data_IF_077365467766
#
_entry.id   IF_077365467766
#
_cell.length_a   1.000
_cell.length_b   1.000
_cell.length_c   1.000
_cell.angle_alpha   90.00
_cell.angle_beta   90.00
_cell.angle_gamma   90.00
#
_symmetry.space_group_name_H-M   'P 1'
#
loop_
_entity.id
_entity.type
_entity.pdbx_description
1 polymer ?
#
# COMPACT_ATOMS: atom_id res chain seq x y z
N UNK A 1 -54.53 29.28 -57.99
CA UNK A 1 -54.88 28.99 -55.93
C UNK A 1 -53.82 28.47 -55.80
N UNK A 2 -52.40 29.14 -55.13
CA UNK A 2 -51.39 28.60 -54.69
C UNK A 2 -52.13 28.44 -53.14
N UNK A 3 -52.04 26.69 -52.46
CA UNK A 3 -52.19 26.83 -51.24
C UNK A 3 -50.61 26.58 -50.55
N UNK A 4 -49.81 27.42 -49.61
CA UNK A 4 -48.95 27.39 -48.94
C UNK A 4 -49.33 26.57 -47.11
N UNK A 5 -48.44 25.93 -46.91
CA UNK A 5 -48.28 24.66 -46.32
C UNK A 5 -48.04 25.55 -44.63
N UNK A 6 -48.66 25.34 -43.32
CA UNK A 6 -48.46 25.86 -41.93
C UNK A 6 -47.22 25.45 -41.84
N UNK A 7 -46.82 26.18 -41.20
CA UNK A 7 -45.76 26.64 -40.50
C UNK A 7 -45.89 25.71 -39.11
N UNK A 8 -44.49 24.89 -39.03
CA UNK A 8 -43.99 24.01 -37.75
C UNK A 8 -43.74 24.73 -36.32
N UNK A 9 -44.16 23.96 -35.04
CA UNK A 9 -44.22 24.76 -34.18
C UNK A 9 -42.70 24.95 -33.41
N UNK A 10 -41.81 25.75 -33.49
CA UNK A 10 -40.65 25.97 -32.19
C UNK A 10 -40.21 25.49 -31.22
N UNK A 11 -41.00 24.62 -30.51
CA UNK A 11 -40.71 23.73 -29.48
C UNK A 11 -39.82 22.54 -29.54
N UNK A 12 -39.07 22.31 -30.31
CA UNK A 12 -38.50 20.89 -30.71
C UNK A 12 -37.26 21.11 -30.65
N UNK A 13 -36.46 22.15 -30.66
CA UNK A 13 -35.22 23.18 -31.04
C UNK A 13 -34.67 23.10 -29.36
N UNK A 14 -35.36 22.95 -28.02
CA UNK A 14 -35.10 22.78 -26.83
C UNK A 14 -34.72 21.57 -26.07
N UNK A 15 -35.25 20.95 -25.97
CA UNK A 15 -35.20 19.43 -25.56
C UNK A 15 -33.68 18.83 -26.22
N UNK A 16 -33.41 18.81 -27.86
CA UNK A 16 -32.04 18.72 -28.21
C UNK A 16 -30.86 19.02 -27.65
N UNK A 17 -30.63 20.21 -26.43
CA UNK A 17 -29.55 20.74 -26.40
C UNK A 17 -28.81 20.60 -24.61
N UNK A 18 -30.42 20.04 -23.99
CA UNK A 18 -30.30 19.69 -22.29
C UNK A 18 -29.61 17.92 -22.43
N UNK A 19 -29.94 17.49 -23.57
CA UNK A 19 -29.58 15.66 -23.40
C UNK A 19 -28.07 15.66 -23.67
N UNK A 20 -27.28 16.47 -24.30
CA UNK A 20 -26.20 16.72 -24.88
C UNK A 20 -25.13 17.62 -23.28
N UNK A 21 -25.92 17.91 -22.68
CA UNK A 21 -24.77 18.24 -21.22
C UNK A 21 -24.73 17.64 -19.74
N UNK A 22 -25.82 16.90 -19.89
CA UNK A 22 -25.53 15.12 -18.82
C UNK A 22 -25.02 14.36 -19.75
N UNK A 23 -24.58 14.19 -20.39
CA UNK A 23 -23.58 13.16 -21.00
C UNK A 23 -22.19 13.42 -21.02
N UNK A 24 -21.70 14.52 -20.54
CA UNK A 24 -20.34 14.93 -20.57
C UNK A 24 -20.03 15.10 -18.80
N UNK A 25 -20.56 14.03 -18.22
CA UNK A 25 -20.18 13.72 -16.68
C UNK A 25 -19.95 12.57 -16.01
N UNK A 26 -19.68 11.79 -16.78
CA UNK A 26 -19.68 10.44 -16.15
C UNK A 26 -18.52 10.03 -17.33
N UNK A 27 -17.29 10.61 -17.37
CA UNK A 27 -16.11 9.83 -17.29
C UNK A 27 -15.90 9.69 -16.26
N UNK A 28 -16.04 8.47 -15.76
CA UNK A 28 -15.60 8.08 -14.23
C UNK A 28 -14.00 7.84 -14.47
N UNK A 29 -13.33 8.81 -14.43
CA UNK A 29 -11.95 8.50 -13.98
C UNK A 29 -11.48 7.43 -13.40
N UNK A 30 -11.69 5.86 -14.29
CA UNK A 30 -10.66 4.51 -13.40
C UNK A 30 -10.00 4.88 -12.33
N UNK A 31 -10.26 5.08 -11.36
CA UNK A 31 -8.86 5.29 -10.24
C UNK A 31 -8.49 4.07 -10.35
N UNK A 32 -7.31 3.51 -11.37
CA UNK A 32 -6.31 2.45 -11.19
C UNK A 32 -6.38 2.00 -9.57
N UNK A 33 -6.61 1.15 -9.07
CA UNK A 33 -6.49 0.74 -7.97
C UNK A 33 -5.14 0.58 -8.12
N UNK A 34 -4.72 1.15 -7.21
CA UNK A 34 -3.21 1.19 -7.11
C UNK A 34 -2.74 -0.50 -6.53
N UNK A 35 -2.06 -1.31 -6.53
CA UNK A 35 -1.89 -2.52 -6.61
C UNK A 35 -0.39 -2.48 -5.58
N UNK A 36 -0.77 -3.13 -4.40
CA UNK A 36 0.23 -3.43 -3.33
C UNK A 36 1.12 -4.64 -3.28
N UNK A 37 2.24 -4.26 -3.77
CA UNK A 37 3.50 -5.40 -3.49
C UNK A 37 3.46 -5.52 -2.43
N UNK A 38 3.90 -7.45 -1.59
CA UNK A 38 4.14 -7.87 -0.56
C UNK A 38 5.00 -8.99 -1.12
N UNK A 39 6.36 -7.75 -0.44
CA UNK A 39 7.22 -8.98 -0.71
C UNK A 39 8.56 -8.97 0.66
N UNK A 40 8.57 -10.11 1.17
CA UNK A 40 9.45 -10.53 3.04
C UNK A 40 10.42 -9.42 2.33
N UNK A 41 11.23 -9.90 1.32
CA UNK A 41 12.50 -9.45 1.36
C UNK A 41 13.16 -8.09 1.42
N UNK A 42 11.98 -7.29 0.04
CA UNK A 42 12.14 -5.63 0.27
C UNK A 42 11.49 -5.29 1.17
N UNK A 43 10.54 -5.57 2.15
CA UNK A 43 9.65 -4.73 3.00
C UNK A 43 10.87 -5.19 4.77
N UNK A 44 11.59 -6.65 4.66
CA UNK A 44 12.50 -6.51 5.46
C UNK A 44 13.54 -5.68 5.30
N UNK A 45 14.08 -5.29 4.23
CA UNK A 45 15.30 -4.88 3.95
C UNK A 45 15.30 -3.53 4.47
N UNK A 46 13.83 -2.92 4.10
CA UNK A 46 13.66 -1.10 4.28
C UNK A 46 13.05 -1.16 5.83
N UNK A 47 12.54 -2.03 6.15
CA UNK A 47 11.84 -2.17 7.86
C UNK A 47 13.41 -1.93 8.65
N UNK A 48 14.65 -2.61 8.03
CA UNK A 48 15.56 -3.01 9.03
C UNK A 48 16.80 -1.44 9.30
N UNK A 49 16.34 -0.92 7.90
CA UNK A 49 17.02 0.50 7.80
C UNK A 49 16.01 1.61 8.19
N UNK A 50 14.90 1.51 8.53
CA UNK A 50 13.83 2.76 8.94
C UNK A 50 13.90 2.37 10.68
N UNK A 51 13.56 1.25 11.10
CA UNK A 51 13.55 1.27 12.32
C UNK A 51 14.58 2.10 13.34
N UNK A 52 15.86 2.02 12.96
CA UNK A 52 16.67 3.25 13.98
C UNK A 52 16.05 4.30 14.11
N UNK A 53 15.88 5.29 12.77
CA UNK A 53 14.95 6.43 12.21
C UNK A 53 13.69 6.36 12.69
N UNK A 54 13.09 5.87 13.19
CA UNK A 54 11.48 5.92 13.79
C UNK A 54 11.83 5.88 14.89
N UNK A 55 12.56 5.17 15.72
CA UNK A 55 13.23 4.59 17.24
C UNK A 55 13.44 6.24 17.85
N UNK A 56 14.61 7.12 17.05
CA UNK A 56 14.72 8.12 17.08
C UNK A 56 14.03 9.44 17.47
N UNK A 57 12.49 9.15 16.37
CA UNK A 57 11.41 9.78 16.11
C UNK A 57 10.20 9.74 17.89
N UNK A 58 10.88 8.71 18.25
CA UNK A 58 9.74 8.23 19.35
C UNK A 58 8.68 7.70 18.75
N UNK A 59 8.76 7.47 17.38
CA UNK A 59 7.61 5.74 16.65
C UNK A 59 7.89 4.56 17.24
N UNK A 60 6.96 3.84 17.24
CA UNK A 60 7.08 2.27 17.33
C UNK A 60 7.33 1.99 15.87
N UNK A 61 8.70 1.01 15.50
CA UNK A 61 8.69 0.61 14.22
C UNK A 61 7.81 -0.75 13.76
N UNK A 62 7.27 -0.92 14.79
CA UNK A 62 6.12 -2.02 14.69
C UNK A 62 4.78 -1.63 14.38
N UNK A 63 4.68 -0.38 14.74
CA UNK A 63 3.26 0.28 14.50
C UNK A 63 3.19 1.71 13.04
N UNK A 64 4.52 1.44 12.60
CA UNK A 64 4.52 2.11 11.13
C UNK A 64 4.82 1.45 9.93
N UNK A 65 3.59 0.96 9.65
CA UNK A 65 2.90 0.45 8.44
C UNK A 65 3.55 1.01 6.96
N UNK A 66 4.86 0.29 6.58
CA UNK A 66 5.48 0.92 5.47
C UNK A 66 4.79 -0.22 4.03
N UNK A 67 4.39 0.39 3.08
CA UNK A 67 3.72 -0.16 2.35
C UNK A 67 3.79 0.05 0.60
N UNK A 68 4.74 -1.05 -0.33
CA UNK A 68 5.15 -0.77 -1.21
C UNK A 68 4.37 -0.69 -2.30
N UNK A 69 4.20 0.25 -2.87
CA UNK A 69 2.84 0.26 -3.73
C UNK A 69 3.52 0.67 -5.67
N UNK A 70 2.71 -0.18 -6.08
CA UNK A 70 3.23 -0.86 -7.84
C UNK A 70 3.07 0.27 -8.45
N UNK A 71 3.52 1.39 -8.38
CA UNK A 71 3.36 2.30 -9.05
C UNK A 71 4.88 2.95 -9.72
N UNK A 72 5.03 3.26 -10.80
CA UNK A 72 6.46 3.89 -12.09
C UNK A 72 6.35 5.75 -11.41
N UNK A 73 5.45 6.10 -10.66
CA UNK A 73 5.66 7.35 -10.62
C UNK A 73 6.07 7.82 -9.11
N UNK A 74 7.15 8.69 -9.71
CA UNK A 74 8.23 9.07 -8.12
C UNK A 74 7.26 9.63 -7.13
N UNK A 75 6.65 8.96 -5.86
CA UNK A 75 5.91 9.27 -5.31
C UNK A 75 6.58 8.44 -3.52
N UNK A 76 5.98 9.06 -2.69
CA UNK A 76 6.12 8.68 -1.26
C UNK A 76 4.54 9.59 -0.56
N UNK A 77 4.08 8.97 0.24
CA UNK A 77 3.48 9.58 0.93
C UNK A 77 2.81 8.86 2.70
N UNK A 78 2.40 9.83 3.69
CA UNK A 78 2.08 9.21 4.90
C UNK A 78 0.45 9.58 5.28
N UNK A 79 -0.04 8.62 5.49
CA UNK A 79 -1.44 8.61 5.71
C UNK A 79 -1.72 7.97 6.73
N UNK A 80 -3.41 8.66 7.53
CA UNK A 80 -4.43 8.29 8.65
C UNK A 80 -3.63 6.68 9.37
N UNK A 81 -3.07 6.14 10.30
CA UNK A 81 -3.42 5.07 11.08
C UNK A 81 -2.12 4.52 11.00
N UNK A 82 -0.59 5.90 11.01
CA UNK A 82 1.04 5.35 10.69
C UNK A 82 1.26 4.72 9.42
N UNK A 83 0.67 4.85 8.26
CA UNK A 83 0.95 4.01 7.36
C UNK A 83 1.78 5.09 6.59
N UNK A 84 2.68 4.35 6.10
CA UNK A 84 3.49 4.94 5.09
C UNK A 84 3.34 4.38 3.64
N UNK A 85 3.25 4.87 2.21
CA UNK A 85 3.19 4.24 0.77
C UNK A 85 4.82 4.93 0.28
N UNK A 86 5.16 3.46 -0.28
CA UNK A 86 6.63 4.27 -1.16
C UNK A 86 6.09 3.22 -2.23
N UNK A 87 6.30 4.41 -3.71
CA UNK A 87 6.58 3.94 -5.06
C UNK A 87 7.50 3.24 -5.36
N UNK A 88 6.69 2.09 -6.03
CA UNK A 88 8.36 1.71 -6.71
C UNK A 88 9.33 2.25 -7.81
N UNK A 89 8.41 3.44 -8.71
CA UNK A 89 8.72 4.68 -9.34
C UNK A 89 9.89 5.09 -8.41
N UNK A 90 9.42 5.64 -7.09
CA UNK A 90 10.58 5.75 -6.24
C UNK A 90 11.87 5.61 -5.87
N UNK A 91 11.52 3.65 -5.22
CA UNK A 91 13.31 2.95 -5.07
C UNK A 91 13.83 3.47 -5.93
N UNK A 92 13.11 2.95 -7.22
CA UNK A 92 14.31 2.73 -8.15
C UNK A 92 14.50 3.63 -8.92
N UNK A 93 14.43 4.79 -8.31
CA UNK A 93 14.65 6.31 -8.75
C UNK A 93 16.37 6.93 -7.65
N UNK A 94 15.88 6.68 -6.67
CA UNK A 94 17.35 6.92 -5.47
C UNK A 94 18.29 5.84 -5.77
N UNK A 95 19.33 6.57 -6.03
CA UNK A 95 21.26 6.10 -5.82
C UNK A 95 21.43 4.89 -4.50
N UNK A 96 21.33 5.11 -3.37
CA UNK A 96 21.77 4.71 -2.39
C UNK A 96 20.49 4.70 -1.13
N UNK A 97 20.94 3.80 -0.69
CA UNK A 97 19.85 3.65 0.75
C UNK A 97 19.59 5.01 1.78
N UNK A 98 20.80 5.78 1.92
CA UNK A 98 20.59 6.79 2.84
C UNK A 98 19.51 7.99 1.72
N UNK A 99 19.08 7.84 0.73
CA UNK A 99 18.77 8.71 -0.13
C UNK A 99 16.91 8.22 0.29
N UNK A 100 16.74 7.17 -0.01
CA UNK A 100 15.20 6.18 0.61
C UNK A 100 15.02 6.72 2.08
N UNK A 101 16.18 6.54 2.73
CA UNK A 101 16.13 6.61 3.90
C UNK A 101 15.97 7.73 4.59
N UNK A 102 16.29 8.59 3.37
CA UNK A 102 16.16 10.47 3.75
C UNK A 102 14.52 10.77 3.65
N UNK A 103 13.72 10.17 2.34
CA UNK A 103 12.31 10.14 2.19
C UNK A 103 11.51 9.54 3.38
N UNK A 104 11.72 8.50 3.22
CA UNK A 104 11.19 7.61 4.99
C UNK A 104 11.15 8.59 6.14
N UNK A 105 12.25 9.22 6.17
CA UNK A 105 12.64 10.38 7.59
C UNK A 105 11.33 11.44 7.51
N UNK A 106 11.14 11.91 6.34
CA UNK A 106 10.20 12.88 5.92
C UNK A 106 9.67 12.63 5.74
N UNK A 107 8.73 11.77 5.60
CA UNK A 107 7.59 11.01 5.72
C UNK A 107 6.96 10.13 6.89
N UNK A 108 7.96 9.92 7.74
CA UNK A 108 7.72 9.63 9.20
C UNK A 108 7.64 10.73 10.10
N UNK A 109 8.11 12.18 9.90
CA UNK A 109 8.04 13.78 9.79
C UNK A 109 6.87 14.03 10.08
N UNK A 110 6.14 13.98 8.76
CA UNK A 110 4.57 14.10 8.70
C UNK A 110 3.75 12.85 9.94
N UNK A 111 4.08 11.98 10.37
CA UNK A 111 3.24 11.02 10.92
C UNK A 111 3.25 11.42 12.76
N UNK A 112 4.82 11.93 12.76
CA UNK A 112 5.14 12.41 14.41
C UNK A 112 4.61 13.33 14.65
N UNK A 113 4.47 14.59 13.37
CA UNK A 113 3.98 15.71 13.33
C UNK A 113 2.28 15.92 13.23
N UNK A 114 1.72 14.87 13.35
CA UNK A 114 0.44 13.91 12.92
C UNK A 114 0.02 15.65 12.21
N UNK A 115 0.38 15.53 10.93
CA UNK A 115 0.19 16.38 9.68
C UNK A 115 -1.15 15.75 9.22
N UNK A 116 -1.06 14.49 8.77
CA UNK A 116 -2.16 13.74 8.07
C UNK A 116 -3.78 13.47 8.98
N UNK A 117 -3.52 14.14 10.35
CA UNK A 117 -4.81 13.97 10.88
C UNK A 117 -5.55 15.24 11.27
N UNK A 118 -4.61 16.18 10.60
CA UNK A 118 -5.34 17.83 10.69
C UNK A 118 -5.77 17.95 9.41
N UNK A 119 -7.14 18.43 9.42
CA UNK A 119 -7.57 19.09 7.82
C UNK A 119 -7.17 20.91 8.21
N UNK A 120 -6.24 21.04 8.31
CA UNK A 120 -5.43 21.91 8.99
C UNK A 120 -5.36 23.36 7.56
N UNK A 121 -4.78 22.49 6.41
CA UNK A 121 -4.82 23.34 5.47
C UNK A 121 -6.01 24.24 4.98
N UNK A 122 -7.41 23.03 5.40
CA UNK A 122 -8.65 24.18 4.67
C UNK A 122 -9.26 25.07 5.75
N UNK A 123 -9.14 24.95 6.89
CA UNK A 123 -9.16 25.77 7.86
C UNK A 123 -8.53 27.28 8.23
N UNK A 124 -6.65 27.00 7.87
CA UNK A 124 -5.56 27.85 7.33
C UNK A 124 -6.44 28.85 6.63
N UNK A 125 -6.88 28.17 4.88
CA UNK A 125 -7.37 28.80 4.49
C UNK A 125 -8.71 29.91 4.00
N UNK A 126 -9.16 29.00 5.10
CA UNK A 126 -10.47 29.75 5.54
C UNK A 126 -10.86 30.97 6.22
N UNK A 127 -9.69 31.62 7.34
CA UNK A 127 -9.67 32.13 8.20
C UNK A 127 -8.90 33.67 7.29
N UNK A 128 -8.08 33.78 6.31
CA UNK A 128 -7.59 34.73 5.86
C UNK A 128 -8.79 35.17 4.52
N UNK A 129 -9.87 34.04 3.88
CA UNK A 129 -10.70 34.14 2.95
C UNK A 129 -11.79 34.95 3.75
N UNK A 130 -12.29 34.02 4.67
CA UNK A 130 -13.16 34.87 5.62
C UNK A 130 -13.50 36.45 6.31
N UNK A 131 -11.77 36.65 6.82
CA UNK A 131 -11.45 37.58 7.06
C UNK A 131 -11.53 38.61 5.71
N UNK A 132 -11.30 38.60 4.72
CA UNK A 132 -10.92 39.30 3.35
C UNK A 132 -12.30 39.79 2.71
N UNK A 133 -12.89 38.35 3.16
CA UNK A 133 -14.54 39.05 3.04
C UNK A 133 -15.41 39.65 3.87
N UNK A 134 -15.15 39.48 4.92
CA UNK A 134 -15.38 40.52 6.08
C UNK A 134 -15.22 42.01 5.74
N UNK A 135 -14.06 42.45 5.43
CA UNK A 135 -12.77 43.42 4.95
C UNK A 135 -13.71 44.18 4.25
N UNK A 136 -14.39 43.06 2.99
CA UNK A 136 -14.72 43.65 1.78
C UNK A 136 -15.98 43.73 1.83
N UNK A 137 -17.20 43.88 2.89
CA UNK A 137 -18.37 43.98 3.25
C UNK A 137 -18.18 44.83 3.92
N UNK A 138 -17.24 45.40 5.11
CA UNK A 138 -17.51 46.73 6.04
C UNK A 138 -16.81 48.18 4.66
N UNK A 139 -16.02 47.61 3.90
CA UNK A 139 -15.33 48.47 2.78
C UNK A 139 -16.46 49.32 1.84
N UNK A 140 -17.60 48.48 1.82
CA UNK A 140 -18.62 48.35 1.10
C UNK A 140 -19.49 49.84 1.56
N UNK A 141 -19.87 48.76 2.85
CA UNK A 141 -21.24 49.64 4.04
C UNK A 141 -20.60 51.28 4.71
N UNK A 142 -18.79 51.09 4.62
CA UNK A 142 -18.36 52.55 4.61
C UNK A 142 -18.46 53.54 3.38
N UNK A 143 -18.91 53.44 2.29
CA UNK A 143 -19.09 54.19 1.39
C UNK A 143 -17.76 53.89 0.61
N UNK A 144 -16.98 52.96 -0.05
CA UNK A 144 -16.31 51.84 -1.00
C UNK A 144 -16.65 50.93 -1.43
N UNK A 145 -17.44 50.75 -2.23
CA UNK A 145 -17.88 49.81 -2.62
C UNK A 145 -17.27 48.89 -4.19
N UNK A 146 -16.81 49.87 -4.91
CA UNK A 146 -15.75 49.60 -5.63
C UNK A 146 -14.31 48.70 -4.74
N UNK A 147 -13.72 49.20 -3.78
CA UNK A 147 -12.94 48.68 -2.70
C UNK A 147 -12.83 47.26 -2.49
N UNK A 148 -14.32 47.11 -1.59
CA UNK A 148 -15.57 46.77 -1.34
C UNK A 148 -15.18 45.01 -2.10
N UNK A 149 -15.76 45.63 -3.63
CA UNK A 149 -15.95 44.26 -4.53
C UNK A 149 -14.29 43.69 -5.21
N UNK A 150 -13.69 44.24 -4.99
CA UNK A 150 -12.12 44.17 -5.12
C UNK A 150 -11.87 43.05 -3.84
N UNK A 151 -11.92 43.23 -2.95
CA UNK A 151 -11.49 42.94 -1.80
C UNK A 151 -12.39 41.37 -1.73
N UNK A 152 -13.46 41.60 -1.71
CA UNK A 152 -14.57 40.23 -2.09
C UNK A 152 -13.94 39.09 -3.29
N UNK A 153 -14.14 39.55 -3.95
CA UNK A 153 -12.67 38.84 -5.37
C UNK A 153 -12.02 38.59 -5.35
N UNK A 154 -10.83 38.99 -4.32
CA UNK A 154 -9.34 38.25 -3.82
C UNK A 154 -9.59 37.61 -2.43
N UNK A 155 -10.87 37.18 -1.85
CA UNK A 155 -10.81 36.55 -0.91
C UNK A 155 -10.19 34.86 -1.32
N UNK A 156 -10.88 34.04 -2.05
CA UNK A 156 -10.53 33.03 -2.72
C UNK A 156 -8.80 33.39 -3.12
N UNK A 157 -8.26 34.17 -3.45
CA UNK A 157 -6.85 34.02 -3.41
C UNK A 157 -5.97 33.86 -2.12
N UNK A 158 -6.62 35.48 -1.00
CA UNK A 158 -6.09 35.08 0.13
C UNK A 158 -6.29 33.39 0.66
N UNK A 159 -7.39 32.65 0.49
CA UNK A 159 -7.24 31.64 1.34
C UNK A 159 -6.81 30.74 0.54
N UNK A 160 -6.32 30.79 -0.47
CA UNK A 160 -4.97 29.74 -1.28
C UNK A 160 -3.95 29.91 -0.92
N UNK A 161 -3.58 31.29 -0.46
CA UNK A 161 -2.54 31.94 -0.20
C UNK A 161 -2.08 31.41 1.47
N UNK A 162 -2.93 31.55 2.10
CA UNK A 162 -3.09 30.98 3.52
C UNK A 162 -2.94 29.19 3.69
N UNK A 163 -3.57 28.33 2.96
CA UNK A 163 -3.12 27.14 2.73
C UNK A 163 -2.28 26.83 1.95
N UNK A 164 -1.44 27.19 1.04
CA UNK A 164 -0.14 27.44 0.72
C UNK A 164 0.80 27.36 1.73
N UNK A 165 0.79 28.64 2.78
CA UNK A 165 1.49 28.50 3.43
C UNK A 165 1.64 27.68 4.98
N UNK A 166 0.45 26.94 4.94
CA UNK A 166 0.34 25.92 5.75
C UNK A 166 0.73 25.02 5.66
N UNK A 167 0.84 24.59 4.15
CA UNK A 167 1.58 23.47 3.32
C UNK A 167 2.73 23.03 3.82
N UNK A 168 3.51 24.66 3.38
CA UNK A 168 4.93 24.77 3.66
C UNK A 168 5.19 24.82 4.62
N UNK A 169 4.72 25.04 5.58
CA UNK A 169 5.04 24.65 7.37
C UNK A 169 5.01 23.62 7.51
N UNK A 170 4.30 22.85 7.08
CA UNK A 170 4.26 21.66 7.98
C UNK A 170 5.42 20.44 6.85
N UNK A 171 5.80 21.39 5.64
CA UNK A 171 6.97 20.43 5.08
C UNK A 171 7.87 20.67 5.82
N UNK A 172 8.39 21.90 5.80
CA UNK A 172 9.45 22.48 7.27
C UNK A 172 9.31 21.85 8.03
N UNK A 173 8.93 21.54 8.80
CA UNK A 173 8.12 20.50 10.30
C UNK A 173 8.62 19.19 9.97
N UNK A 174 8.32 18.45 8.95
CA UNK A 174 8.77 17.19 8.25
C UNK A 174 9.95 16.85 8.60
N UNK A 175 10.74 17.91 7.13
CA UNK A 175 12.26 18.01 7.22
C UNK A 175 13.16 17.92 8.09
N UNK A 176 13.04 18.96 8.97
CA UNK A 176 13.62 19.25 10.26
C UNK A 176 13.73 18.23 11.06
N UNK A 177 12.48 17.27 11.58
CA UNK A 177 11.88 16.45 12.26
C UNK A 177 12.63 15.13 11.72
N UNK A 178 12.96 14.76 10.12
CA UNK A 178 13.28 13.53 9.50
C UNK A 178 14.58 13.70 9.88
N UNK A 179 15.63 15.04 9.47
CA UNK A 179 16.82 15.46 9.71
C UNK A 179 17.43 14.93 10.86
N UNK A 180 16.52 15.53 12.16
CA UNK A 180 17.28 15.82 13.28
C UNK A 180 16.83 13.94 13.64
N UNK A 181 16.25 13.12 13.38
CA UNK A 181 16.09 11.75 13.33
C UNK A 181 16.91 11.04 13.24
N UNK A 182 17.36 11.06 11.85
CA UNK A 182 18.63 10.54 11.01
C UNK A 182 19.97 11.35 11.66
N UNK A 183 20.47 12.21 12.48
CA UNK A 183 21.05 12.49 12.87
C UNK A 183 21.58 11.83 14.54
N UNK A 184 20.06 11.80 15.11
CA UNK A 184 20.15 10.78 16.38
C UNK A 184 19.90 9.15 16.14
N UNK A 185 19.65 8.49 14.85
CA UNK A 185 19.94 7.63 14.43
C UNK A 185 21.23 7.35 14.47
N UNK A 186 22.05 8.42 14.20
CA UNK A 186 23.66 8.17 13.91
C UNK A 186 23.78 8.00 11.72
N UNK A 187 22.62 8.37 11.47
CA UNK A 187 22.15 8.67 9.91
C UNK A 187 23.07 9.84 9.52
N UNK A 188 23.45 10.02 8.19
CA UNK A 188 23.59 11.50 7.71
C UNK A 188 22.45 11.68 6.77
N UNK A 189 22.07 12.90 6.80
CA UNK A 189 20.89 13.74 6.87
C UNK A 189 20.95 14.18 4.71
N UNK A 190 22.45 13.62 4.63
CA UNK A 190 22.60 14.32 2.82
C UNK A 190 22.43 13.27 2.20
N UNK A 191 21.52 12.30 1.91
CA UNK A 191 21.06 11.58 1.29
C UNK A 191 19.49 12.53 1.04
N UNK A 192 19.02 13.15 2.47
CA UNK A 192 17.75 13.20 2.23
C UNK A 192 17.86 14.60 1.08
N UNK A 193 19.19 15.89 1.36
CA UNK A 193 19.39 16.72 0.45
C UNK A 193 19.75 16.60 -0.71
N UNK A 194 20.55 15.55 -0.82
CA UNK A 194 20.28 15.11 -2.68
C UNK A 194 19.26 14.53 -3.47
N UNK A 195 19.04 13.78 -2.71
CA UNK A 195 17.55 13.75 -3.29
C UNK A 195 16.76 14.89 -3.33
N UNK A 196 16.22 15.75 -2.78
CA UNK A 196 15.88 16.81 -3.15
C UNK A 196 15.90 17.89 -4.19
N UNK A 197 17.22 18.01 -4.02
CA UNK A 197 18.43 18.64 -5.04
C UNK A 197 18.14 17.91 -6.75
N UNK A 198 18.06 16.81 -6.22
CA UNK A 198 18.15 15.79 -7.58
C UNK A 198 16.78 16.01 -8.22
N UNK A 199 16.30 16.04 -7.19
CA UNK A 199 14.53 16.05 -7.64
C UNK A 199 14.49 17.13 -8.38
N UNK A 200 14.56 18.26 -7.40
CA UNK A 200 14.15 19.48 -8.31
C UNK A 200 15.18 20.34 -9.27
N UNK A 201 15.99 19.48 -9.39
CA UNK A 201 16.43 19.99 -10.79
C UNK A 201 16.15 18.85 -12.08
N UNK A 202 15.18 17.73 -11.94
CA UNK A 202 14.38 17.24 -12.96
C UNK A 202 13.05 18.05 -12.93
N UNK A 203 12.86 18.71 -11.69
CA UNK A 203 11.84 19.95 -12.01
C UNK A 203 11.63 21.01 -12.85
N UNK A 204 12.78 21.07 -13.26
CA UNK A 204 13.06 22.56 -13.74
C UNK A 204 13.21 22.42 -15.38
N UNK A 205 13.39 20.50 -16.27
CA UNK A 205 13.92 20.45 -17.31
C UNK A 205 12.59 19.28 -17.82
N UNK A 206 11.47 19.05 -16.71
CA UNK A 206 10.04 18.52 -17.33
C UNK A 206 8.91 19.07 -16.91
N UNK A 207 8.19 19.07 -17.50
CA UNK A 207 6.83 19.67 -17.37
C UNK A 207 6.64 19.25 -15.91
N UNK A 208 6.49 20.28 -14.95
CA UNK A 208 6.38 20.31 -13.71
C UNK A 208 4.64 19.42 -13.00
N UNK A 209 4.06 19.01 -14.09
CA UNK A 209 2.61 18.35 -13.97
C UNK A 209 2.18 17.20 -13.57
N UNK A 210 3.69 16.57 -14.07
CA UNK A 210 3.77 14.61 -14.35
C UNK A 210 3.89 14.04 -12.85
N UNK A 211 4.85 14.80 -12.13
CA UNK A 211 4.95 13.93 -10.80
C UNK A 211 4.34 14.71 -9.42
N UNK A 212 3.72 13.12 -9.11
CA UNK A 212 2.24 13.33 -7.79
C UNK A 212 3.42 13.88 -6.80
N UNK A 213 4.17 13.69 -6.36
CA UNK A 213 5.03 14.05 -5.43
C UNK A 213 5.55 15.39 -5.20
N UNK A 214 5.56 16.31 -6.37
CA UNK A 214 5.69 17.61 -6.42
C UNK A 214 4.32 18.88 -5.88
N UNK A 215 3.09 17.80 -5.65
CA UNK A 215 1.92 18.29 -5.61
C UNK A 215 1.62 18.73 -3.92
N UNK A 216 1.82 16.82 -3.60
CA UNK A 216 1.71 17.16 -2.28
C UNK A 216 3.38 17.47 -1.25
N UNK A 217 4.25 17.42 -1.89
CA UNK A 217 5.35 17.97 -1.21
C UNK A 217 5.90 19.08 -2.22
N UNK A 218 5.74 20.36 -2.00
CA UNK A 218 6.10 21.21 -2.94
C UNK A 218 7.35 21.77 -2.43
N UNK A 219 8.47 21.51 -3.10
CA UNK A 219 9.90 21.79 -3.19
C UNK A 219 10.13 23.00 -3.37
N UNK A 220 10.84 24.24 -2.57
CA UNK A 220 11.30 25.18 -2.98
C UNK A 220 12.80 25.34 -2.62
N UNK A 221 13.53 26.33 -3.54
CA UNK A 221 14.77 26.53 -2.86
C UNK A 221 15.53 26.78 -1.66
N UNK A 222 14.42 28.09 -1.02
CA UNK A 222 14.54 27.98 0.24
C UNK A 222 14.41 26.86 1.34
N UNK A 223 13.21 25.95 1.17
CA UNK A 223 13.49 25.02 2.38
C UNK A 223 14.26 23.85 1.76
N UNK A 224 14.72 23.71 0.91
CA UNK A 224 16.51 23.01 0.72
C UNK A 224 17.15 23.51 1.23
N UNK A 225 17.93 24.75 1.01
CA UNK A 225 18.17 25.84 2.02
C UNK A 225 18.53 25.60 3.42
N UNK A 226 16.89 25.48 3.91
CA UNK A 226 16.89 25.59 5.20
C UNK A 226 17.04 23.98 5.68
N UNK A 227 17.00 23.10 5.24
CA UNK A 227 17.34 21.66 5.30
C UNK A 227 18.95 21.06 5.31
N UNK A 228 19.61 22.20 4.18
CA UNK A 228 21.14 22.07 3.96
C UNK A 228 22.00 22.22 5.60
N UNK A 229 21.13 23.15 5.74
CA UNK A 229 22.12 24.12 6.77
C UNK A 229 22.23 23.17 8.05
N UNK A 230 21.20 22.82 9.08
CA UNK A 230 21.52 21.60 10.15
C UNK A 230 22.06 20.66 9.59
N UNK A 231 21.56 19.64 8.17
CA UNK A 231 22.48 19.01 7.74
C UNK A 231 23.71 18.41 7.93
N UNK A 232 23.92 19.58 7.15
CA UNK A 232 26.05 19.90 6.94
C UNK A 232 26.45 20.10 8.63
N UNK A 233 26.15 21.04 9.47
CA UNK A 233 26.33 20.83 10.49
C UNK A 233 26.41 19.82 11.44
N UNK A 234 25.68 18.57 11.04
CA UNK A 234 25.77 17.28 11.78
C UNK A 234 26.75 16.52 11.57
N UNK A 235 27.31 16.28 13.27
CA UNK A 235 28.45 14.95 13.02
C UNK A 235 28.91 13.80 12.13
N UNK A 236 27.59 13.44 11.57
CA UNK A 236 27.45 12.52 10.94
C UNK A 236 27.43 13.10 9.31
N UNK A 237 27.51 14.24 8.87
CA UNK A 237 27.21 14.45 8.09
C UNK A 237 27.85 13.63 6.62
N UNK A 238 29.15 13.30 6.95
CA UNK A 238 30.44 12.69 6.00
C UNK A 238 30.01 11.14 5.96
N UNK A 239 29.46 10.59 7.06
CA UNK A 239 28.58 9.13 7.26
C UNK A 239 28.09 8.57 5.25
N UNK A 240 28.86 7.41 5.36
CA UNK A 240 28.33 6.75 3.57
C UNK A 240 27.85 5.62 4.20
N UNK A 241 26.97 5.08 3.42
CA UNK A 241 26.14 3.79 3.46
C UNK A 241 27.37 2.65 3.53
N UNK A 242 27.06 1.96 4.37
CA UNK A 242 28.03 0.78 4.05
C UNK A 242 28.41 -0.24 3.13
N UNK A 243 29.22 -0.72 2.22
CA UNK A 243 28.91 -1.60 0.86
C UNK A 243 27.82 -2.69 1.10
N UNK A 244 27.34 -3.35 2.01
CA UNK A 244 26.38 -4.08 2.52
C UNK A 244 25.06 -3.46 2.43
N UNK A 245 25.05 -2.25 3.02
CA UNK A 245 23.42 -1.30 2.77
C UNK A 245 23.48 -1.46 1.16
N UNK A 246 24.79 -0.64 0.40
CA UNK A 246 24.66 -0.23 -1.03
C UNK A 246 24.68 -1.76 -2.34
N UNK A 247 24.70 -2.69 -1.86
CA UNK A 247 24.32 -4.12 -1.81
C UNK A 247 22.94 -4.54 -1.81
N UNK A 248 22.50 -4.68 -0.68
CA UNK A 248 20.98 -4.79 -1.09
C UNK A 248 20.16 -3.40 -1.29
N UNK A 249 20.60 -2.89 -1.24
CA UNK A 249 19.76 -1.59 -1.99
C UNK A 249 19.83 -1.61 -3.70
N UNK A 250 21.21 -2.26 -4.16
CA UNK A 250 21.00 -2.92 -5.65
C UNK A 250 20.00 -4.14 -5.76
N UNK A 251 20.44 -5.28 -4.43
CA UNK A 251 19.40 -6.25 -5.06
C UNK A 251 17.98 -6.25 -4.74
N UNK A 252 17.65 -4.88 -3.79
CA UNK A 252 16.32 -4.27 -3.90
C UNK A 252 15.87 -3.78 -5.29
N UNK A 253 16.42 -2.99 -5.92
CA UNK A 253 16.37 -2.70 -7.51
C UNK A 253 16.33 -3.22 -8.25
N UNK A 254 17.11 -4.47 -8.15
CA UNK A 254 17.31 -5.06 -9.64
C UNK A 254 16.10 -6.12 -9.37
N UNK A 255 15.55 -7.04 -8.03
CA UNK A 255 14.21 -7.59 -7.65
C UNK A 255 12.89 -6.42 -8.55
N UNK A 256 13.14 -5.81 -8.18
CA UNK A 256 11.67 -5.10 -8.57
C UNK A 256 11.62 -4.36 -9.89
N UNK A 257 13.11 -4.24 -10.74
CA UNK A 257 13.22 -4.18 -11.86
C UNK A 257 12.32 -5.75 -12.30
N UNK A 258 12.89 -6.77 -11.94
CA UNK A 258 13.28 -7.78 -12.60
C UNK A 258 11.65 -8.38 -13.08
N UNK A 259 10.79 -8.02 -11.61
CA UNK A 259 9.34 -8.46 -11.43
C UNK A 259 8.70 -7.66 -12.57
N UNK A 260 9.05 -6.27 -12.38
CA UNK A 260 8.05 -4.75 -13.21
C UNK A 260 8.15 -4.95 -14.35
N UNK A 261 9.88 -5.35 -14.80
CA UNK A 261 9.72 -4.49 -16.14
C UNK A 261 9.43 -5.91 -17.38
N UNK A 262 9.79 -5.60 -18.18
CA UNK A 262 9.62 -6.64 -19.49
C UNK A 262 10.97 -7.96 -19.20
N UNK A 263 10.81 -8.50 -19.12
CA UNK A 263 11.80 -10.14 -19.24
C UNK A 263 13.15 -9.40 -20.02
N UNK A 264 12.71 -9.47 -21.19
CA UNK A 264 13.80 -8.41 -22.02
C UNK A 264 14.69 -7.29 -22.24
N UNK A 265 13.63 -6.73 -21.33
CA UNK A 265 14.48 -5.46 -20.75
C UNK A 265 15.27 -5.60 -19.46
N UNK A 266 15.05 -6.63 -18.88
CA UNK A 266 15.48 -6.35 -17.21
C UNK A 266 16.97 -7.40 -17.98
N UNK A 267 16.96 -8.40 -19.01
CA UNK A 267 18.24 -9.35 -19.59
C UNK A 267 18.78 -8.62 -20.49
N UNK A 268 18.64 -7.09 -20.45
CA UNK A 268 19.57 -6.48 -21.43
C UNK A 268 20.43 -5.35 -20.17
N UNK A 269 19.23 -4.68 -19.35
CA UNK A 269 20.18 -3.74 -18.21
C UNK A 269 21.16 -4.92 -17.26
N UNK A 270 20.94 -6.08 -17.09
CA UNK A 270 21.43 -7.01 -16.26
C UNK A 270 22.38 -7.99 -17.23
N UNK A 271 23.24 -7.70 -18.13
CA UNK A 271 23.29 -8.76 -19.73
C UNK A 271 24.25 -9.42 -18.75
N UNK A 272 25.25 -10.84 -19.52
CA UNK A 272 25.74 -12.30 -18.79
C UNK A 272 27.07 -11.87 -17.90
N UNK A 273 27.98 -10.41 -19.06
CA UNK A 273 29.31 -9.83 -18.14
C UNK A 273 29.20 -9.24 -17.14
N UNK A 274 27.52 -8.79 -16.63
CA UNK A 274 27.47 -8.55 -15.12
C UNK A 274 27.61 -9.95 -14.17
N UNK A 275 28.23 -9.78 -13.28
CA UNK A 275 28.83 -11.34 -12.66
C UNK A 275 28.21 -10.86 -10.96
N UNK A 276 28.00 -9.53 -10.59
CA UNK A 276 26.86 -9.50 -9.79
C UNK A 276 25.99 -10.20 -9.17
N UNK A 277 25.74 -10.20 -7.99
CA UNK A 277 24.58 -10.73 -7.12
C UNK A 277 23.10 -10.08 -7.55
N UNK A 278 23.49 -8.83 -7.44
CA UNK A 278 22.11 -8.55 -7.83
C UNK A 278 21.63 -8.67 -9.71
N UNK A 279 22.61 -8.85 -10.17
CA UNK A 279 22.55 -8.90 -11.73
C UNK A 279 22.29 -10.32 -12.01
N UNK A 280 22.34 -11.56 -11.31
CA UNK A 280 22.37 -13.05 -11.40
C UNK A 280 20.69 -13.39 -10.91
N UNK A 281 20.39 -12.59 -9.82
CA UNK A 281 19.15 -12.37 -8.97
C UNK A 281 18.16 -11.71 -10.30
N UNK A 282 18.42 -11.00 -10.79
CA UNK A 282 17.70 -10.21 -11.53
C UNK A 282 17.07 -11.34 -12.96
N UNK A 283 18.59 -11.44 -13.05
CA UNK A 283 18.25 -12.88 -14.67
C UNK A 283 17.18 -13.90 -14.90
N UNK A 284 18.13 -14.55 -12.80
CA UNK A 284 17.08 -15.45 -12.78
C UNK A 284 15.32 -15.33 -12.45
N UNK A 285 14.95 -14.54 -12.26
CA UNK A 285 13.86 -13.53 -12.24
C UNK A 285 13.48 -13.28 -13.47
N UNK A 286 13.81 -12.93 -14.26
CA UNK A 286 13.73 -12.22 -15.39
C UNK A 286 13.18 -13.86 -16.37
N UNK A 287 14.25 -14.57 -16.54
CA UNK A 287 14.02 -15.95 -17.18
C UNK A 287 13.05 -16.80 -16.73
N UNK A 288 12.12 -16.59 -15.25
CA UNK A 288 11.04 -17.36 -14.80
C UNK A 288 9.92 -16.79 -15.79
N UNK A 289 9.88 -15.15 -15.67
CA UNK A 289 8.82 -14.72 -15.86
C UNK A 289 8.23 -14.63 -17.23
N UNK A 290 10.25 -15.21 -17.92
CA UNK A 290 9.70 -15.08 -19.27
C UNK A 290 9.39 -17.07 -19.99
N UNK A 291 9.37 -17.95 -18.92
CA UNK A 291 8.44 -18.85 -18.89
C UNK A 291 9.91 -20.05 -19.36
N UNK A 292 11.17 -19.46 -18.71
CA UNK A 292 12.40 -20.60 -19.47
C UNK A 292 12.92 -21.12 -17.88
N UNK A 293 11.39 -21.61 -17.14
CA UNK A 293 11.65 -21.99 -15.94
C UNK A 293 13.01 -23.23 -15.62
N UNK A 294 13.82 -23.75 -16.36
CA UNK A 294 14.79 -24.50 -16.41
C UNK A 294 15.94 -23.41 -16.05
N UNK A 295 15.92 -22.78 -17.11
CA UNK A 295 17.41 -21.87 -16.74
C UNK A 295 17.12 -21.07 -15.37
N UNK A 296 15.84 -20.58 -15.20
CA UNK A 296 15.28 -19.90 -13.96
C UNK A 296 16.05 -20.32 -12.59
N UNK A 297 15.66 -22.08 -12.87
CA UNK A 297 16.28 -23.30 -11.81
C UNK A 297 17.36 -23.46 -11.85
N UNK A 298 18.06 -23.78 -13.20
CA UNK A 298 20.08 -23.04 -12.72
C UNK A 298 20.24 -22.24 -11.90
N UNK A 299 19.51 -21.15 -12.55
CA UNK A 299 20.59 -19.94 -11.85
C UNK A 299 19.97 -19.64 -10.81
N UNK A 300 18.60 -20.06 -10.05
CA UNK A 300 18.88 -20.22 -8.49
C UNK A 300 19.33 -20.68 -7.96
N UNK A 301 19.43 -22.28 -8.70
CA UNK A 301 20.75 -23.29 -7.69
C UNK A 301 22.05 -22.69 -7.27
N UNK A 302 22.70 -21.87 -9.03
CA UNK A 302 23.86 -21.47 -8.78
C UNK A 302 23.86 -20.24 -7.84
N UNK A 303 22.97 -19.53 -7.31
CA UNK A 303 22.69 -18.51 -6.00
C UNK A 303 22.41 -19.54 -4.86
N UNK A 304 21.66 -20.57 -4.21
CA UNK A 304 21.78 -21.47 -3.53
C UNK A 304 23.07 -21.82 -3.12
N UNK A 305 23.77 -22.34 -4.55
CA UNK A 305 25.39 -23.12 -3.90
C UNK A 305 26.37 -21.64 -3.04
N UNK A 306 26.41 -20.39 -3.74
CA UNK A 306 26.68 -19.49 -2.85
C UNK A 306 26.52 -18.97 -1.50
N UNK A 307 24.87 -18.59 -1.18
CA UNK A 307 24.18 -18.36 -0.17
C UNK A 307 23.33 -19.61 0.18
N UNK A 308 23.33 -20.79 0.72
CA UNK A 308 22.67 -21.81 1.22
C UNK A 308 21.79 -21.10 2.08
N UNK A 309 22.00 -20.69 2.87
CA UNK A 309 21.26 -19.70 4.02
C UNK A 309 20.14 -18.77 3.60
N UNK A 310 20.12 -18.35 2.23
CA UNK A 310 19.65 -16.88 1.61
C UNK A 310 17.72 -17.44 1.74
N UNK A 311 17.04 -16.87 2.45
CA UNK A 311 15.37 -17.54 2.30
C UNK A 311 14.72 -17.48 1.18
N UNK A 312 15.20 -16.17 0.56
CA UNK A 312 14.07 -15.72 -0.56
C UNK A 312 14.97 -16.36 -1.54
N UNK A 313 15.83 -16.48 -2.00
CA UNK A 313 16.79 -17.84 -2.84
C UNK A 313 15.96 -19.07 -2.40
N UNK A 314 15.71 -19.73 -1.33
CA UNK A 314 15.15 -20.78 -1.55
C UNK A 314 12.91 -20.71 -2.20
N UNK A 315 12.58 -19.28 -1.58
CA UNK A 315 11.49 -18.25 -1.45
C UNK A 315 11.08 -18.54 -3.42
N UNK A 316 12.26 -18.34 -4.08
CA UNK A 316 11.63 -18.19 -5.83
C UNK A 316 12.08 -19.04 -6.33
N UNK A 317 13.02 -20.29 -5.73
CA UNK A 317 12.97 -21.79 -5.75
C UNK A 317 11.63 -22.14 -6.12
N UNK A 318 11.01 -22.21 -4.52
CA UNK A 318 9.65 -22.69 -4.70
C UNK A 318 8.68 -22.45 -5.66
N UNK A 319 8.75 -20.49 -5.28
CA UNK A 319 7.92 -20.21 -6.21
C UNK A 319 7.62 -20.84 -7.79
N UNK A 320 9.09 -20.57 -8.14
CA UNK A 320 9.43 -20.91 -9.70
C UNK A 320 8.80 -22.66 -10.17
N UNK A 321 9.04 -23.23 -9.14
CA UNK A 321 8.12 -24.66 -9.09
C UNK A 321 6.77 -24.98 -8.76
N UNK A 322 6.36 -24.10 -7.99
CA UNK A 322 4.68 -24.24 -7.48
C UNK A 322 3.92 -23.87 -8.80
N UNK A 323 4.49 -22.24 -9.60
CA UNK A 323 3.53 -21.65 -10.78
C UNK A 323 4.10 -22.70 -11.71
N UNK A 324 4.90 -23.50 -11.75
CA UNK A 324 5.17 -24.71 -12.99
C UNK A 324 4.00 -25.29 -12.78
N UNK A 325 3.54 -25.71 -12.08
CA UNK A 325 1.96 -26.95 -11.49
C UNK A 325 2.71 -27.78 -11.32
N UNK A 326 3.91 -27.63 -10.26
CA UNK A 326 4.78 -28.40 -9.57
C UNK A 326 4.62 -28.56 -8.20
N UNK A 327 3.95 -28.07 -7.60
CA UNK A 327 3.70 -27.87 -5.86
C UNK A 327 4.44 -28.99 -4.99
N UNK A 328 4.47 -30.15 -5.64
CA UNK A 328 5.53 -31.49 -4.79
C UNK A 328 6.64 -31.32 -4.45
N UNK A 329 7.52 -30.74 -5.47
CA UNK A 329 8.92 -30.39 -5.30
C UNK A 329 9.15 -28.86 -5.08
N UNK A 330 7.83 -27.54 -5.08
CA UNK A 330 7.95 -26.61 -4.27
C UNK A 330 8.31 -26.77 -2.79
N UNK A 331 7.52 -27.96 -2.51
CA UNK A 331 7.29 -28.03 -0.77
C UNK A 331 8.94 -27.55 -0.30
N UNK A 332 10.29 -28.62 -0.40
CA UNK A 332 11.11 -28.83 0.07
C UNK A 332 12.08 -27.27 -0.22
N UNK A 333 11.65 -26.33 -0.58
CA UNK A 333 12.31 -25.36 -1.11
C UNK A 333 11.61 -24.31 -0.19
N UNK A 334 10.29 -24.55 0.01
CA UNK A 334 9.76 -23.43 0.68
C UNK A 334 9.85 -23.65 2.29
N UNK A 335 10.02 -24.92 2.73
CA UNK A 335 10.06 -25.51 4.15
C UNK A 335 11.75 -25.23 4.04
N UNK A 336 12.76 -25.10 3.70
CA UNK A 336 13.56 -24.73 3.71
C UNK A 336 13.76 -22.68 4.12
N UNK A 337 12.88 -21.84 3.40
CA UNK A 337 12.68 -20.94 3.41
C UNK A 337 11.87 -20.46 4.56
N UNK A 338 10.98 -21.26 5.37
CA UNK A 338 10.47 -21.10 6.36
C UNK A 338 11.38 -21.26 7.31
N UNK A 339 12.47 -22.27 7.48
CA UNK A 339 13.13 -22.42 8.48
C UNK A 339 14.17 -21.56 8.72
N UNK A 340 14.61 -21.06 7.82
CA UNK A 340 15.93 -19.67 7.80
C UNK A 340 15.11 -18.26 8.30
N UNK A 341 13.86 -18.25 7.58
CA UNK A 341 13.20 -16.55 7.98
C UNK A 341 11.92 -17.53 9.05
N UNK A 342 11.52 -17.59 10.23
CA UNK A 342 10.40 -18.16 10.67
C UNK A 342 9.56 -17.34 11.12
N UNK A 343 10.17 -15.78 11.01
CA UNK A 343 9.01 -14.99 11.76
C UNK A 343 8.71 -14.57 10.29
N UNK A 344 8.81 -14.72 9.51
CA UNK A 344 8.15 -14.22 8.21
C UNK A 344 6.39 -14.83 7.30
N UNK A 345 5.46 -14.21 7.67
CA UNK A 345 3.98 -14.27 7.38
C UNK A 345 3.73 -15.00 5.84
N UNK A 346 4.47 -14.59 5.07
CA UNK A 346 4.64 -14.51 3.48
C UNK A 346 4.78 -15.87 3.34
N UNK A 347 6.50 -16.04 3.84
CA UNK A 347 7.43 -17.65 3.67
C UNK A 347 6.11 -18.61 4.09
N UNK A 348 5.60 -18.39 5.29
CA UNK A 348 4.72 -19.54 5.67
C UNK A 348 3.27 -19.79 4.53
N UNK A 349 2.74 -18.77 4.25
CA UNK A 349 1.78 -18.45 3.81
C UNK A 349 1.51 -19.68 2.24
N UNK A 350 3.04 -19.21 1.12
CA UNK A 350 3.28 -19.82 0.15
C UNK A 350 3.58 -21.39 0.68
N UNK A 351 4.51 -21.57 1.77
CA UNK A 351 4.66 -23.34 2.02
C UNK A 351 3.11 -23.78 2.22
N UNK A 352 2.70 -23.07 2.82
CA UNK A 352 1.02 -23.69 3.36
C UNK A 352 0.37 -24.13 1.93
N UNK A 353 0.44 -22.95 1.07
CA UNK A 353 -0.05 -22.74 -0.42
C UNK A 353 0.19 -24.15 -1.28
N UNK A 354 1.51 -24.13 -1.06
CA UNK A 354 2.06 -25.48 -1.82
C UNK A 354 1.69 -27.08 -1.24
N UNK A 355 1.38 -27.10 -0.06
CA UNK A 355 1.01 -27.77 0.88
C UNK A 355 -0.26 -28.35 0.29
N UNK A 356 -1.26 -27.18 0.04
CA UNK A 356 -2.59 -27.74 -0.26
C UNK A 356 -2.88 -27.86 -1.54
N UNK A 357 -2.37 -27.02 -2.49
CA UNK A 357 -2.59 -27.64 -3.98
C UNK A 357 -1.80 -29.06 -4.04
N UNK A 358 -1.15 -29.48 -3.39
CA UNK A 358 -0.60 -31.14 -3.72
C UNK A 358 -2.00 -32.05 -3.45
N UNK A 359 -3.03 -31.63 -2.87
CA UNK A 359 -4.13 -32.55 -2.88
C UNK A 359 -4.11 -33.43 -1.94
N UNK A 360 -2.68 -33.55 -0.87
CA UNK A 360 -2.51 -34.55 0.06
C UNK A 360 -2.96 -34.32 0.94
N UNK A 361 -4.29 -34.95 1.50
CA UNK A 361 -5.58 -34.83 2.54
C UNK A 361 -3.98 -34.83 4.16
N UNK A 362 -2.98 -35.71 4.05
CA UNK A 362 -2.05 -36.15 5.32
C UNK A 362 -1.45 -34.99 5.33
N UNK A 363 -1.31 -33.88 4.55
CA UNK A 363 -0.23 -32.26 4.75
C UNK A 363 -1.17 -31.46 5.18
N UNK A 364 -2.83 -31.52 4.99
CA UNK A 364 -3.71 -30.50 5.13
C UNK A 364 -3.25 -29.70 6.89
N UNK A 365 -3.26 -30.23 7.69
CA UNK A 365 -2.97 -30.34 8.81
C UNK A 365 -1.61 -29.31 8.99
N UNK A 366 -0.77 -29.63 8.38
CA UNK A 366 0.84 -29.01 8.19
C UNK A 366 0.09 -27.38 7.75
N UNK A 367 -0.40 -27.56 6.82
CA UNK A 367 -1.18 -26.14 5.97
C UNK A 367 -1.46 -25.19 6.90
N UNK A 368 -2.54 -26.14 7.57
CA UNK A 368 -3.49 -25.57 8.73
C UNK A 368 -2.58 -24.60 10.03
N UNK A 369 -1.85 -25.53 10.21
CA UNK A 369 -0.42 -24.48 11.27
C UNK A 369 0.17 -23.75 11.01
N UNK A 370 0.97 -23.82 9.44
CA UNK A 370 1.54 -22.76 8.95
C UNK A 370 1.07 -21.42 8.86
N UNK A 371 -0.51 -21.43 8.19
CA UNK A 371 -1.16 -20.71 8.01
C UNK A 371 -1.66 -19.87 9.27
N UNK A 372 -1.83 -20.57 10.75
CA UNK A 372 -2.45 -20.30 11.88
C UNK A 372 -0.69 -19.53 12.34
N UNK A 373 0.32 -19.55 12.18
CA UNK A 373 1.38 -19.19 12.48
C UNK A 373 1.73 -17.80 11.34
N UNK A 374 1.28 -17.65 10.36
CA UNK A 374 0.91 -16.40 9.41
C UNK A 374 0.52 -15.70 9.89
N UNK A 375 -0.94 -15.93 10.43
CA UNK A 375 -2.25 -15.16 11.07
C UNK A 375 -1.87 -15.00 12.68
N UNK A 376 -0.73 -15.05 13.40
CA UNK A 376 -0.49 -14.75 13.99
C UNK A 376 0.41 -13.20 14.49
N UNK A 377 1.25 -13.38 12.93
CA UNK A 377 2.01 -12.29 13.06
C UNK A 377 1.56 -11.39 12.03
N UNK A 378 0.92 -11.56 11.49
CA UNK A 378 -0.24 -10.68 10.42
C UNK A 378 -1.80 -11.43 10.39
N UNK A 379 -2.52 -10.61 11.55
CA UNK A 379 -4.11 -11.18 11.44
C UNK A 379 -4.86 -10.89 10.50
N UNK A 380 -4.57 -9.59 9.80
CA UNK A 380 -5.01 -9.35 8.65
C UNK A 380 -4.97 -9.72 7.03
N UNK A 381 -3.67 -10.91 7.30
CA UNK A 381 -3.92 -10.91 5.69
C UNK A 381 -4.79 -12.05 5.27
N UNK A 382 -5.55 -11.49 4.40
CA UNK A 382 -6.67 -11.90 3.35
C UNK A 382 -6.57 -13.10 2.89
N UNK A 383 -5.05 -13.28 2.08
CA UNK A 383 -4.85 -14.44 1.69
C UNK A 383 -4.25 -15.79 2.34
N UNK A 384 -3.73 -15.49 3.39
CA UNK A 384 -3.54 -16.47 4.43
C UNK A 384 -5.25 -17.05 5.20
N UNK A 385 -6.44 -16.10 5.47
CA UNK A 385 -7.88 -16.36 5.75
C UNK A 385 -8.15 -17.00 4.41
N UNK A 386 -7.76 -16.92 3.43
CA UNK A 386 -8.83 -17.65 2.51
C UNK A 386 -8.07 -18.75 2.15
N UNK A 387 -6.67 -19.25 2.30
CA UNK A 387 -6.12 -20.35 2.01
C UNK A 387 -6.35 -21.37 3.22
N UNK A 388 -7.00 -20.61 4.43
CA UNK A 388 -6.92 -21.60 5.55
C UNK A 388 -8.36 -22.24 5.58
N UNK A 389 -9.40 -21.11 5.13
CA UNK A 389 -10.69 -21.98 4.93
C UNK A 389 -11.16 -22.58 3.66
N UNK A 390 -10.16 -22.71 3.04
CA UNK A 390 -9.65 -23.57 1.97
C UNK A 390 -9.05 -24.91 2.39
N UNK A 391 -7.90 -25.09 3.24
CA UNK A 391 -7.67 -25.68 4.05
C UNK A 391 -8.85 -27.07 5.00
N UNK A 392 -9.51 -26.29 5.64
CA UNK A 392 -10.82 -26.50 6.25
C UNK A 392 -11.64 -27.23 5.55
N UNK A 393 -11.75 -26.24 4.69
CA UNK A 393 -13.06 -27.20 4.04
C UNK A 393 -12.34 -28.69 3.24
N UNK A 394 -11.06 -28.67 2.85
CA UNK A 394 -10.70 -29.77 2.11
C UNK A 394 -10.57 -31.06 3.51
N UNK A 395 -10.82 -30.58 5.17
CA UNK A 395 -10.25 -31.22 6.39
C UNK A 395 -11.78 -31.85 6.73
N UNK A 396 -13.22 -31.14 5.74
CA UNK A 396 -14.45 -31.28 6.35
C UNK A 396 -15.12 -30.46 7.67
N UNK A 397 -13.70 -29.55 7.98
CA UNK A 397 -14.34 -29.00 9.10
C UNK A 397 -15.29 -27.27 8.62
N UNK A 398 -16.19 -27.57 8.48
CA UNK A 398 -17.22 -26.54 7.63
C UNK A 398 -17.05 -25.26 8.70
N UNK A 399 -17.36 -25.55 9.62
CA UNK A 399 -17.78 -24.50 10.65
C UNK A 399 -16.60 -23.65 10.71
N UNK A 400 -15.66 -23.88 10.90
CA UNK A 400 -13.62 -23.36 10.77
C UNK A 400 -14.03 -22.73 9.52
N UNK A 401 -13.97 -23.24 8.37
CA UNK A 401 -14.26 -23.00 7.36
C UNK A 401 -14.61 -21.57 6.91
N UNK A 402 -16.28 -21.67 6.81
CA UNK A 402 -17.05 -20.72 7.47
C UNK A 402 -16.06 -19.32 7.86
N UNK A 403 -16.29 -19.70 9.38
CA UNK A 403 -15.06 -18.52 10.25
C UNK A 403 -14.25 -17.76 9.43
N UNK A 404 -13.39 -18.77 8.84
CA UNK A 404 -12.01 -18.79 8.13
C UNK A 404 -12.58 -17.34 6.70
N UNK A 405 -13.20 -17.31 6.26
CA UNK A 405 -13.93 -16.76 5.35
C UNK A 405 -14.53 -15.66 5.53
N UNK A 406 -15.14 -16.05 7.09
CA UNK A 406 -15.60 -14.37 7.54
C UNK A 406 -14.28 -13.86 7.45
N UNK A 407 -13.60 -14.29 8.28
CA UNK A 407 -12.15 -13.15 8.82
C UNK A 407 -11.71 -12.62 7.58
N UNK A 408 -11.65 -13.49 6.11
CA UNK A 408 -11.31 -12.72 5.12
C UNK A 408 -11.96 -12.03 4.28
N UNK A 409 -13.43 -11.63 5.00
CA UNK A 409 -14.41 -10.40 4.19
C UNK A 409 -14.27 -9.41 5.21
N UNK A 410 -13.66 -9.81 6.54
CA UNK A 410 -13.45 -8.28 7.42
C UNK A 410 -12.64 -7.79 7.29
N UNK A 411 -11.65 -8.67 7.11
CA UNK A 411 -9.88 -8.28 6.50
C UNK A 411 -10.15 -7.04 5.35
N UNK A 412 -11.12 -7.36 4.54
CA UNK A 412 -11.24 -6.70 2.91
C UNK A 412 -12.19 -5.74 3.37
N UNK A 413 -12.54 -5.54 4.97
CA UNK A 413 -13.92 -4.41 5.22
C UNK A 413 -14.67 -4.47 4.53
N UNK A 414 -15.27 -5.92 4.06
CA UNK A 414 -16.56 -6.08 3.94
C UNK A 414 -17.70 -6.46 4.71
N UNK A 415 -17.90 -5.80 5.29
CA UNK A 415 -18.86 -6.02 6.82
C UNK A 415 -20.10 -6.81 6.34
N UNK A 416 -20.67 -6.70 4.97
CA UNK A 416 -22.40 -7.68 4.99
C UNK A 416 -21.58 -9.45 4.89
N UNK A 417 -20.85 -9.21 4.20
CA UNK A 417 -20.06 -10.35 3.65
C UNK A 417 -19.62 -11.39 4.79
N UNK A 418 -19.01 -10.18 5.80
CA UNK A 418 -18.59 -10.90 6.60
C UNK A 418 -19.02 -11.53 7.91
N UNK A 419 -20.58 -10.76 8.00
CA UNK A 419 -21.32 -11.33 9.11
C UNK A 419 -21.92 -12.27 8.17
N UNK A 420 -22.72 -12.28 7.06
CA UNK A 420 -22.87 -13.64 6.50
C UNK A 420 -22.54 -14.96 6.71
N UNK A 421 -20.92 -15.18 6.49
CA UNK A 421 -20.51 -16.04 6.58
C UNK A 421 -19.75 -16.10 8.35
N UNK A 422 -19.69 -15.68 9.36
CA UNK A 422 -20.10 -15.66 10.44
C UNK A 422 -21.21 -15.79 11.20
N UNK A 423 -22.42 -15.70 10.81
CA UNK A 423 -23.61 -16.41 11.14
C UNK A 423 -23.76 -17.34 10.79
N UNK A 424 -23.06 -18.05 9.57
CA UNK A 424 -22.98 -19.29 9.14
C UNK A 424 -22.21 -20.43 9.86
N UNK A 425 -20.94 -19.96 10.61
CA UNK A 425 -20.10 -20.15 10.83
C UNK A 425 -20.91 -20.79 12.79
N UNK A 426 -21.48 -19.57 13.49
CA UNK A 426 -22.30 -19.89 14.45
C UNK A 426 -23.16 -21.17 13.89
N UNK A 427 -23.52 -20.99 13.40
CA UNK A 427 -24.89 -22.48 13.26
C UNK A 427 -23.99 -23.69 13.23
N UNK A 428 -22.81 -23.75 12.64
CA UNK A 428 -21.92 -24.89 12.29
C UNK A 428 -20.89 -24.97 14.05
N UNK A 429 -20.78 -24.25 14.58
CA UNK A 429 -19.58 -24.28 15.30
C UNK A 429 -20.33 -24.70 17.07
N UNK A 430 -19.58 -25.01 17.81
CA UNK A 430 -20.09 -25.29 19.53
C UNK A 430 -20.12 -23.88 19.74
N UNK A 431 -21.17 -23.86 20.53
CA UNK A 431 -21.86 -22.48 21.21
C UNK A 431 -20.39 -21.95 22.46
N UNK A 432 -20.01 -23.13 22.93
CA UNK A 432 -19.24 -23.20 23.76
C UNK A 432 -17.22 -22.72 23.57
N UNK A 433 -17.14 -22.58 21.97
CA UNK A 433 -15.76 -22.46 21.63
C UNK A 433 -15.29 -21.15 21.55
N UNK A 434 -14.22 -20.82 21.03
CA UNK A 434 -13.63 -19.30 21.06
C UNK A 434 -13.55 -19.90 19.92
N UNK A 435 -14.40 -19.73 18.43
CA UNK A 435 -14.74 -20.28 17.09
C UNK A 435 -15.71 -19.49 17.16
N UNK A 436 -16.83 -20.23 17.61
CA UNK A 436 -17.96 -19.58 18.29
C UNK A 436 -18.40 -17.80 18.73
N UNK A 437 -17.37 -17.34 19.54
CA UNK A 437 -17.17 -16.64 19.77
C UNK A 437 -16.73 -15.14 18.70
N UNK A 438 -15.76 -15.90 18.21
CA UNK A 438 -15.23 -14.84 17.45
C UNK A 438 -16.06 -14.98 16.02
N UNK A 439 -16.72 -15.67 15.71
CA UNK A 439 -17.75 -15.76 14.83
C UNK A 439 -19.03 -14.35 15.05
N UNK A 440 -19.33 -14.71 16.64
CA UNK A 440 -20.38 -13.68 17.17
C UNK A 440 -19.66 -12.36 17.15
N UNK A 441 -18.39 -11.90 17.32
CA UNK A 441 -17.78 -10.42 17.44
C UNK A 441 -17.66 -10.12 16.08
N UNK A 442 -17.43 -11.20 14.90
CA UNK A 442 -17.63 -10.30 13.36
C UNK A 442 -18.92 -9.69 13.35
N UNK A 443 -19.87 -10.66 13.70
CA UNK A 443 -20.77 -10.13 13.24
C UNK A 443 -21.94 -8.56 14.23
N UNK A 444 -21.54 -8.76 15.31
CA UNK A 444 -21.32 -7.79 15.67
C UNK A 444 -20.42 -6.28 15.48
N UNK A 445 -19.06 -6.38 14.95
CA UNK A 445 -18.44 -5.41 14.56
C UNK A 445 -18.78 -5.03 12.89
N UNK A 446 -19.61 -6.09 12.24
CA UNK A 446 -20.16 -5.71 10.85
C UNK A 446 -21.11 -4.80 10.96
N UNK A 447 -21.91 -4.53 11.89
CA UNK A 447 -23.15 -3.34 12.62
C UNK A 447 -24.12 -4.46 12.93
N UNK A 448 -24.51 -6.13 13.02
CA UNK A 448 -25.48 -6.31 13.31
C UNK A 448 -26.01 -6.02 14.57
N UNK A 449 -27.01 -6.08 14.92
CA UNK A 449 -27.51 -5.82 16.34
C UNK A 449 -28.04 -7.13 17.19
N UNK A 450 -27.73 -7.41 18.35
CA UNK A 450 -28.32 -8.57 19.02
C UNK A 450 -29.81 -9.16 18.75
N UNK A 451 -30.58 -8.32 18.10
CA UNK A 451 -31.92 -8.79 17.86
C UNK A 451 -31.55 -9.18 16.73
N UNK A 452 -30.80 -8.59 15.88
CA UNK A 452 -30.88 -9.48 14.56
C UNK A 452 -30.21 -10.76 14.39
N UNK A 453 -29.50 -11.22 15.66
CA UNK A 453 -28.80 -12.20 15.62
C UNK A 453 -30.17 -12.91 16.34
N UNK A 454 -30.09 -12.57 17.22
CA UNK A 454 -31.55 -13.55 17.97
C UNK A 454 -32.70 -13.86 17.12
N UNK A 455 -32.84 -12.82 16.24
CA UNK A 455 -34.30 -13.24 15.11
C UNK A 455 -33.38 -13.76 14.17
N UNK A 456 -32.55 -13.89 13.75
CA UNK A 456 -31.44 -15.46 12.84
C UNK A 456 -31.79 -16.74 13.65
N UNK A 457 -31.15 -16.61 14.80
CA UNK A 457 -31.81 -18.18 15.56
C UNK A 457 -32.88 -18.93 15.37
N UNK A 458 -34.00 -17.96 15.95
CA UNK A 458 -34.91 -18.55 15.67
C UNK A 458 -36.01 -19.06 14.65
N UNK A 459 -35.53 -18.07 13.36
CA UNK A 459 -35.42 -18.43 11.67
C UNK A 459 -34.69 -19.89 12.13
N UNK A 460 -33.67 -19.85 12.26
CA UNK A 460 -33.20 -21.33 12.00
C UNK A 460 -33.51 -22.51 12.80
N UNK A 461 -33.75 -22.46 13.76
CA UNK A 461 -34.56 -23.44 15.05
C UNK A 461 -35.95 -23.30 14.28
N UNK A 462 -36.34 -22.91 14.00
CA UNK A 462 -38.03 -22.98 12.84
C UNK A 462 -37.53 -23.51 11.75
N UNK A 463 -36.17 -23.38 11.10
CA UNK A 463 -36.25 -24.24 10.20
C UNK A 463 -35.98 -25.87 10.31
N UNK A 464 -34.83 -25.95 11.59
CA UNK A 464 -34.72 -27.01 11.59
C UNK A 464 -35.58 -28.09 12.03
N UNK A 465 -36.87 -27.82 12.70
CA UNK A 465 -38.51 -28.36 13.40
C UNK A 465 -38.91 -28.42 12.26
N UNK A 466 -39.04 -28.13 11.25
CA UNK A 466 -39.94 -28.04 10.19
C UNK A 466 -39.09 -28.61 8.89
N UNK A 467 -37.91 -29.45 9.10
CA UNK A 467 -37.30 -30.44 8.50
C UNK A 467 -37.36 -30.24 6.86
N UNK A 468 -36.97 -28.60 6.50
CA UNK A 468 -36.93 -28.34 5.61
C UNK A 468 -35.26 -28.50 5.05
N UNK A 469 -34.70 -29.47 4.26
CA UNK A 469 -33.23 -29.19 3.88
C UNK A 469 -33.12 -28.31 2.71
N UNK A 470 -32.26 -27.22 3.12
CA UNK A 470 -31.90 -26.47 2.37
C UNK A 470 -31.59 -26.84 0.67
N UNK A 471 -32.21 -26.30 -0.16
CA UNK A 471 -31.17 -26.76 -1.44
C UNK A 471 -30.10 -26.22 -1.35
N UNK A 472 -29.21 -27.25 -1.49
CA UNK A 472 -27.71 -27.22 -2.12
C UNK A 472 -27.07 -26.00 -2.91
N UNK A 473 -26.62 -25.25 -2.37
CA UNK A 473 -25.93 -24.05 -3.29
C UNK A 473 -25.00 -24.90 -4.36
N UNK A 474 -25.09 -25.01 -5.65
CA UNK A 474 -24.26 -25.46 -6.93
C UNK A 474 -22.92 -24.48 -6.72
#
# INVERSE_FOLDING_TARGET
MTRTPPAAPRFRRYLAAGVGALAVLTSAVSAQAQSLIRDTEIEGIIHNWSEPVLDAMGLDPNEVEILLVNDNDLNAFATRGRIMGLNTGLILWTKSPNQLLGVIAHEAGHIKNRHTLRDGAQNAGMQPMIMTMALGALAAIAGAPDAGAALLASSQYFGTLGALRYMQSQEGEADITGARALERAGESGRGMVEFFENFRAQEIFSDQRRYPYFRSHPLSSQRIEALRRPVEAASNYEKRDSPQRMAEHALVVAKIRAFMDAPNATLRDYPSSDASLPARYARAIAWYRDGQTQKALDAVDVLLTEQPENPYFWELKGQILFEEGRPAEAIGAHERSVQLKPDAPLLRINLAHALIETNDTTRLTEAEDQLKRALALEGDNNLAWRLLSQAYSSQGKEGEARLASAEYWFALRRSEQAAQFAMRARDMLDRNSIEWRRATDIVLASGATEKDITDAERRNEQRSRSGVIPPGGE
#
